data_IF_517015526173
#
_entry.id   IF_517015526173
#
_cell.length_a   1.000
_cell.length_b   1.000
_cell.length_c   1.000
_cell.angle_alpha   90.00
_cell.angle_beta   90.00
_cell.angle_gamma   90.00
#
_symmetry.space_group_name_H-M   'P 1'
#
loop_
_entity.id
_entity.type
_entity.pdbx_description
1 polymer ?
#
# COMPACT_ATOMS: atom_id res chain seq x y z
N UNK A 1 -11.57 1.15 -5.45
CA UNK A 1 -11.16 0.14 -5.09
C UNK A 1 -12.00 -0.25 -3.84
N UNK A 2 -12.95 -1.84 -3.48
CA UNK A 2 -13.79 -1.90 -2.47
C UNK A 2 -13.21 -1.79 -0.72
N UNK A 3 -13.46 -0.96 0.19
CA UNK A 3 -12.81 -0.43 1.16
C UNK A 3 -12.91 -1.83 2.31
N UNK A 4 -13.44 -3.06 1.86
CA UNK A 4 -13.64 -4.04 2.74
C UNK A 4 -12.54 -4.97 2.56
N UNK A 5 -12.18 -5.54 0.76
CA UNK A 5 -11.19 -5.83 0.41
C UNK A 5 -9.69 -5.13 0.50
N UNK A 6 -9.65 -4.16 0.21
CA UNK A 6 -8.65 -2.93 1.12
C UNK A 6 -7.99 -3.64 2.50
N UNK A 7 -8.96 -3.23 3.36
CA UNK A 7 -8.89 -3.75 4.45
C UNK A 7 -8.55 -5.34 4.61
N UNK A 8 -9.29 -6.27 3.74
CA UNK A 8 -8.36 -7.60 3.94
C UNK A 8 -6.85 -7.43 3.65
N UNK A 9 -6.74 -6.69 2.51
CA UNK A 9 -5.10 -6.88 2.19
C UNK A 9 -3.83 -6.08 3.31
N UNK A 10 -4.35 -4.91 3.99
CA UNK A 10 -3.95 -4.86 4.47
C UNK A 10 -3.78 -5.20 6.09
N UNK A 11 -4.93 -5.86 6.71
CA UNK A 11 -4.94 -7.10 7.98
C UNK A 11 -3.57 -8.12 7.42
N UNK A 12 -3.77 -8.97 6.18
CA UNK A 12 -2.67 -9.68 5.32
C UNK A 12 -1.50 -8.95 5.77
N UNK A 13 -1.22 -7.78 5.31
CA UNK A 13 0.27 -7.48 5.56
C UNK A 13 0.17 -7.02 7.14
N UNK A 14 -0.05 -6.54 7.91
CA UNK A 14 0.06 -6.66 9.06
C UNK A 14 0.50 -7.96 9.81
N UNK A 15 -0.11 -9.48 9.62
CA UNK A 15 0.45 -9.88 9.87
C UNK A 15 1.78 -10.83 9.47
N UNK A 16 2.43 -10.17 8.24
CA UNK A 16 3.43 -11.08 7.78
C UNK A 16 4.60 -10.39 8.57
N UNK A 17 5.47 -11.63 9.13
CA UNK A 17 6.46 -11.73 10.19
C UNK A 17 8.28 -10.68 9.43
N UNK A 18 8.28 -10.65 8.07
CA UNK A 18 8.99 -10.31 7.85
C UNK A 18 9.47 -9.11 7.10
N UNK A 19 10.12 -7.98 6.45
CA UNK A 19 9.89 -6.79 6.00
C UNK A 19 9.80 -6.76 4.43
N UNK A 20 8.80 -5.50 4.27
CA UNK A 20 8.27 -5.06 2.90
C UNK A 20 10.16 -5.13 2.22
N UNK A 21 10.56 -5.47 1.06
CA UNK A 21 11.50 -4.76 0.38
C UNK A 21 11.35 -4.55 -1.09
N UNK A 22 11.85 -3.04 -1.42
CA UNK A 22 11.20 -2.64 -3.17
C UNK A 22 12.81 -2.08 -3.75
N UNK A 23 12.60 -2.48 -4.56
CA UNK A 23 14.06 -2.08 -5.48
C UNK A 23 13.84 -0.06 -5.83
N UNK A 24 15.27 0.32 -6.18
CA UNK A 24 15.31 1.58 -6.12
C UNK A 24 14.39 2.31 -7.53
N UNK A 25 14.03 3.43 -7.19
CA UNK A 25 12.95 4.57 -8.00
C UNK A 25 13.95 5.15 -9.04
N UNK A 26 13.92 6.40 -9.87
CA UNK A 26 12.42 6.64 -9.52
C UNK A 26 11.40 6.01 -9.44
N UNK A 27 9.91 6.44 -9.21
CA UNK A 27 8.47 5.93 -9.86
C UNK A 27 8.52 4.29 -9.52
N UNK A 28 9.38 3.57 -8.82
CA UNK A 28 9.01 1.86 -8.98
C UNK A 28 7.81 1.90 -8.03
N UNK A 29 7.18 0.70 -8.74
CA UNK A 29 6.04 0.88 -7.51
C UNK A 29 6.21 -0.93 -7.84
N UNK A 30 5.88 -1.73 -6.58
CA UNK A 30 5.32 -3.23 -6.32
C UNK A 30 3.79 -3.18 -6.04
N UNK A 31 3.33 -4.20 -6.65
CA UNK A 31 1.59 -5.00 -5.92
C UNK A 31 1.64 -5.77 -4.59
N UNK A 32 2.24 -5.35 -3.45
CA UNK A 32 1.99 -5.78 -2.24
C UNK A 32 0.65 -6.77 -2.14
N UNK A 33 -0.35 -6.05 -2.29
CA UNK A 33 -1.39 -7.13 -1.90
C UNK A 33 -2.45 -6.86 -2.90
N UNK A 34 -3.22 -8.00 -3.32
CA UNK A 34 -4.41 -7.68 -4.24
C UNK A 34 -5.47 -8.79 -3.90
N UNK A 35 -6.48 -8.12 -3.58
CA UNK A 35 -7.95 -8.88 -3.34
C UNK A 35 -9.13 -8.42 -3.96
N UNK A 36 -9.95 -9.06 -4.81
CA UNK A 36 -10.72 -9.17 -5.50
C UNK A 36 -10.77 -7.62 -6.05
N UNK A 37 -9.91 -7.23 -6.98
CA UNK A 37 -9.92 -6.29 -7.88
C UNK A 37 -9.64 -4.79 -7.31
N UNK A 38 -9.06 -5.11 -5.68
CA UNK A 38 -8.16 -4.27 -4.90
C UNK A 38 -7.10 -4.27 -4.42
N UNK A 39 -6.54 -3.13 -5.45
CA UNK A 39 -4.71 -3.13 -4.90
C UNK A 39 -4.20 -2.52 -4.03
N UNK A 40 -2.80 -2.88 -3.49
CA UNK A 40 -2.29 -2.09 -2.38
C UNK A 40 -0.93 -1.94 -2.68
N UNK A 41 0.19 -0.75 -2.72
CA UNK A 41 1.20 -0.78 -3.92
C UNK A 41 1.95 0.06 -2.64
N UNK A 42 3.22 -0.96 -2.85
CA UNK A 42 4.47 0.00 -2.21
C UNK A 42 5.12 1.05 -3.62
N UNK A 43 5.11 1.78 -3.07
CA UNK A 43 6.36 2.83 -4.55
C UNK A 43 7.72 3.69 -3.46
N UNK A 44 8.99 3.34 -4.32
CA UNK A 44 10.09 3.55 -3.78
C UNK A 44 10.18 4.79 -4.89
N UNK A 45 10.93 6.06 -4.77
CA UNK A 45 11.16 7.49 -5.49
C UNK A 45 12.80 7.50 -4.98
N UNK A 46 13.10 6.46 -4.33
CA UNK A 46 14.46 6.71 -3.82
C UNK A 46 15.70 6.00 -4.70
N UNK A 47 16.70 6.55 -4.98
CA UNK A 47 17.53 6.14 -6.20
C UNK A 47 18.12 4.57 -5.75
N UNK A 48 18.02 4.37 -4.21
CA UNK A 48 18.62 3.14 -3.41
C UNK A 48 17.04 2.08 -2.80
N UNK A 49 17.33 0.72 -2.81
CA UNK A 49 16.74 -0.01 -2.40
C UNK A 49 16.03 0.18 -0.41
N UNK A 50 14.83 0.17 -0.73
CA UNK A 50 14.09 0.30 0.65
C UNK A 50 13.58 -0.73 1.08
N UNK A 51 13.37 -0.84 2.63
CA UNK A 51 12.86 -1.76 3.17
C UNK A 51 12.55 -1.25 5.08
N UNK A 52 10.91 -1.73 5.22
CA UNK A 52 9.93 -1.29 5.96
C UNK A 52 9.59 -2.48 6.25
N UNK A 53 8.33 -2.34 7.52
CA UNK A 53 7.66 -3.18 8.48
C UNK A 53 6.65 -3.15 7.95
N UNK A 54 6.14 -4.42 7.11
CA UNK A 54 4.56 -4.18 6.17
C UNK A 54 3.71 -4.21 7.41
N UNK A 55 3.48 -3.84 8.75
CA UNK A 55 2.55 -2.99 9.22
C UNK A 55 2.41 -1.64 8.97
N UNK A 56 3.62 -1.02 8.89
CA UNK A 56 3.52 0.60 8.49
C UNK A 56 3.03 0.91 7.04
N UNK A 57 3.37 -0.33 6.17
CA UNK A 57 2.12 -0.64 5.12
C UNK A 57 0.57 -0.65 5.19
N UNK A 58 0.49 -1.46 5.89
CA UNK A 58 -0.84 -1.83 6.63
C UNK A 58 -1.28 -0.78 7.46
N UNK A 59 -1.34 -0.19 7.98
CA UNK A 59 -1.02 1.02 8.95
C UNK A 59 -1.34 2.42 7.58
N UNK A 60 -0.99 2.35 7.03
CA UNK A 60 -1.18 3.53 5.98
C UNK A 60 -2.11 3.28 4.85
N UNK A 61 -2.20 1.70 4.32
CA UNK A 61 -3.12 1.01 3.62
C UNK A 61 -5.01 1.69 4.71
N UNK A 62 -5.12 1.60 6.46
CA UNK A 62 -5.82 1.71 7.19
C UNK A 62 -6.52 3.50 7.53
N UNK A 63 -5.36 3.92 7.38
CA UNK A 63 -5.29 5.72 7.21
C UNK A 63 -5.83 6.35 5.68
N UNK A 64 -5.69 5.17 4.64
CA UNK A 64 -6.22 5.88 3.57
C UNK A 64 -8.05 5.38 3.16
N UNK A 65 -8.46 4.66 4.33
CA UNK A 65 -9.32 4.09 4.09
C UNK A 65 -10.62 5.14 4.89
N UNK A 66 -9.96 5.31 6.09
CA UNK A 66 -10.24 6.65 7.24
C UNK A 66 -10.21 7.93 6.18
N UNK A 67 -9.29 8.21 5.37
CA UNK A 67 -9.35 9.80 4.85
C UNK A 67 -9.93 10.13 3.71
N UNK A 68 -9.88 8.72 2.50
CA UNK A 68 -9.84 8.46 1.06
C UNK A 68 -11.11 8.28 0.91
N UNK A 69 -11.81 7.24 1.74
CA UNK A 69 -12.38 6.14 1.52
C UNK A 69 -14.18 7.00 1.87
N UNK A 70 -15.16 6.91 0.83
CA UNK A 70 -16.15 7.33 0.39
C UNK A 70 -17.29 6.29 -0.59
N UNK A 71 -18.39 6.51 -0.04
CA UNK A 71 -19.31 5.03 -0.69
C UNK A 71 -18.98 3.88 -0.56
N UNK A 72 -18.17 3.10 0.18
CA UNK A 72 -17.55 2.10 0.17
C UNK A 72 -16.34 1.49 -0.63
N UNK A 73 -15.75 2.79 -1.73
CA UNK A 73 -14.60 2.53 -2.38
C UNK A 73 -13.51 3.45 -1.77
N UNK A 74 -12.74 3.21 -1.79
CA UNK A 74 -11.33 4.03 -1.98
C UNK A 74 -10.29 3.85 -3.19
N UNK A 75 -9.75 5.33 -3.14
CA UNK A 75 -8.55 5.54 -4.15
C UNK A 75 -7.54 6.60 -3.19
N UNK A 76 -6.53 6.73 -3.12
CA UNK A 76 -5.31 7.33 -2.45
C UNK A 76 -4.34 7.13 -2.28
N UNK A 77 -3.63 8.01 -1.72
CA UNK A 77 -1.76 7.79 -1.63
C UNK A 77 -1.28 8.52 -0.50
N UNK A 78 -0.24 7.90 0.16
CA UNK A 78 0.20 8.84 1.27
C UNK A 78 1.66 8.41 1.19
N UNK A 79 2.22 9.97 0.78
CA UNK A 79 3.52 10.14 0.93
C UNK A 79 4.46 10.43 2.69
N UNK A 80 5.68 9.85 2.21
CA UNK A 80 6.47 9.57 3.59
C UNK A 80 7.32 10.12 2.65
N UNK A 81 8.24 11.18 3.97
CA UNK A 81 9.57 12.01 4.24
C UNK A 81 10.63 11.40 3.62
N UNK A 82 10.77 10.50 3.69
CA UNK A 82 11.51 9.00 2.60
C UNK A 82 11.61 9.05 1.08
N UNK A 83 11.07 10.04 0.59
CA UNK A 83 10.45 9.44 -0.44
C UNK A 83 9.81 8.36 -1.02
N UNK A 84 8.68 7.78 -0.38
CA UNK A 84 8.17 6.55 -0.59
C UNK A 84 7.08 6.63 -0.34
N UNK A 85 6.22 5.96 -0.91
CA UNK A 85 4.60 5.71 -1.01
C UNK A 85 3.36 4.76 -0.81
N UNK A 86 2.52 4.82 -0.05
CA UNK A 86 1.52 3.50 -0.17
C UNK A 86 0.91 4.26 -1.49
N UNK A 87 0.17 3.13 -2.22
CA UNK A 87 -0.91 3.92 -2.95
C UNK A 87 -2.37 2.80 -2.84
N UNK A 88 -3.40 2.97 -2.84
CA UNK A 88 -4.71 2.09 -3.10
C UNK A 88 -5.34 2.23 -3.73
N UNK A 89 -5.95 1.42 -4.82
CA UNK A 89 -6.84 1.90 -6.39
C UNK A 89 -7.71 0.24 -6.70
N UNK A 90 -8.70 0.27 -7.44
CA UNK A 90 -8.66 -0.70 -8.17
C UNK A 90 -7.57 -1.40 -9.39
N UNK A 91 -7.37 -2.42 -9.38
CA UNK A 91 -6.52 -3.02 -9.91
C UNK A 91 -6.92 -4.80 -10.25
N UNK A 92 -6.86 -5.02 -11.67
CA UNK A 92 -7.34 -6.45 -11.74
C UNK A 92 -5.84 -7.28 -11.22
N UNK A 93 -6.78 -7.78 -10.48
CA UNK A 93 -5.79 -9.47 -9.77
C UNK A 93 -5.97 -10.55 -11.09
#
# INVERSE_FOLDING_TARGET
AEITNIRKGADYLYHLPDKARIGPGPNHCDRVSCSWNSGIFLCNNNPSTKEMEWKQIADAAELLLDKCGDDGVVKGQVDFKDNWNVVVRNDPC
#
